data_IF_460970564841
#
_entry.id   IF_460970564841
#
_cell.length_a   1.000
_cell.length_b   1.000
_cell.length_c   1.000
_cell.angle_alpha   90.00
_cell.angle_beta   90.00
_cell.angle_gamma   90.00
#
_symmetry.space_group_name_H-M   'P 1'
#
loop_
_entity.id
_entity.type
_entity.pdbx_description
1 polymer ?
#
# COMPACT_ATOMS: atom_id res chain seq x y z
N UNK A 1 4.74 3.60 -24.43
CA UNK A 1 4.44 4.76 -25.80
C UNK A 1 3.70 5.63 -24.59
N UNK A 2 3.80 7.00 -24.42
CA UNK A 2 2.78 7.91 -23.00
C UNK A 2 1.20 7.99 -24.09
N UNK A 3 1.29 7.47 -25.71
CA UNK A 3 0.03 7.57 -25.95
C UNK A 3 -1.24 7.02 -25.25
N UNK A 4 -0.58 5.22 -24.75
CA UNK A 4 -1.49 4.78 -23.95
C UNK A 4 -2.36 5.26 -23.00
N UNK A 5 -1.59 5.99 -21.87
CA UNK A 5 -1.87 6.76 -20.65
C UNK A 5 -3.34 7.31 -20.60
N UNK A 6 -3.58 8.05 -21.54
CA UNK A 6 -5.71 8.79 -21.42
C UNK A 6 -5.94 7.42 -21.98
N UNK A 7 -5.87 6.35 -22.87
CA UNK A 7 -6.64 5.84 -22.87
C UNK A 7 -7.14 4.41 -21.36
N UNK A 8 -5.50 4.34 -20.56
CA UNK A 8 -5.68 3.53 -19.41
C UNK A 8 -6.69 4.26 -18.31
N UNK A 9 -6.36 5.27 -17.99
CA UNK A 9 -7.18 6.30 -17.50
C UNK A 9 -8.53 6.30 -17.57
N UNK A 10 -8.77 6.68 -18.98
CA UNK A 10 -10.43 6.11 -19.41
C UNK A 10 -10.77 5.34 -19.08
N UNK A 11 -10.11 4.11 -19.93
CA UNK A 11 -10.34 2.61 -19.27
C UNK A 11 -10.69 2.35 -17.95
N UNK A 12 -9.62 2.60 -17.09
CA UNK A 12 -9.67 2.82 -15.66
C UNK A 12 -11.12 3.35 -14.94
N UNK A 13 -11.32 4.42 -15.21
CA UNK A 13 -12.32 5.10 -14.75
C UNK A 13 -14.40 4.93 -15.39
N UNK A 14 -14.40 4.26 -16.58
CA UNK A 14 -15.25 3.65 -17.01
C UNK A 14 -15.23 2.20 -16.98
N UNK A 15 -14.19 1.43 -16.59
CA UNK A 15 -14.58 -0.32 -16.57
C UNK A 15 -14.77 -0.39 -14.88
N UNK A 16 -14.54 -2.34 -14.70
CA UNK A 16 -15.47 -2.67 -13.56
C UNK A 16 -15.44 -1.82 -12.41
N UNK A 17 -14.05 -0.88 -11.81
CA UNK A 17 -14.55 -0.32 -10.41
C UNK A 17 -15.27 0.73 -10.84
N UNK A 18 -15.89 1.60 -11.80
CA UNK A 18 -16.69 2.41 -12.19
C UNK A 18 -15.85 4.02 -11.86
N UNK A 19 -16.54 5.46 -11.38
CA UNK A 19 -15.84 6.30 -11.54
C UNK A 19 -15.55 6.46 -9.96
N UNK A 20 -16.03 5.95 -9.28
CA UNK A 20 -15.36 5.90 -7.40
C UNK A 20 -14.57 4.93 -7.00
N UNK A 21 -14.71 3.48 -7.66
CA UNK A 21 -13.64 3.00 -7.17
C UNK A 21 -12.22 3.14 -8.18
N UNK A 22 -12.88 3.74 -9.22
CA UNK A 22 -11.66 3.71 -10.38
C UNK A 22 -10.90 5.25 -10.11
N UNK A 23 -11.63 6.21 -9.35
CA UNK A 23 -10.72 7.04 -8.88
C UNK A 23 -9.81 7.17 -7.72
N UNK A 24 -9.84 5.95 -6.71
CA UNK A 24 -9.20 5.66 -5.57
C UNK A 24 -8.46 4.66 -6.39
N UNK A 25 -8.62 3.93 -6.96
CA UNK A 25 -7.67 3.31 -7.69
C UNK A 25 -6.28 3.99 -8.92
N UNK A 26 -6.40 5.11 -8.90
CA UNK A 26 -5.65 5.88 -9.78
C UNK A 26 -5.24 6.99 -8.21
N UNK A 27 -5.47 7.70 -7.46
CA UNK A 27 -4.64 8.08 -6.63
C UNK A 27 -3.75 6.43 -6.16
N UNK A 28 -3.95 5.40 -5.76
CA UNK A 28 -3.07 4.44 -5.55
C UNK A 28 -1.78 4.63 -6.85
N UNK A 29 -2.23 4.36 -8.08
CA UNK A 29 -1.37 4.57 -9.14
C UNK A 29 0.05 6.15 -9.25
N UNK A 30 -1.37 7.39 -8.46
CA UNK A 30 -0.51 8.75 -8.53
C UNK A 30 0.00 8.41 -7.10
N UNK A 31 0.07 7.72 -6.20
CA UNK A 31 1.11 7.48 -4.99
C UNK A 31 2.59 6.67 -5.58
N UNK A 32 2.03 5.78 -6.33
CA UNK A 32 3.25 4.97 -7.06
C UNK A 32 4.46 5.70 -7.91
N UNK A 33 3.58 6.59 -8.92
CA UNK A 33 4.21 7.35 -9.64
C UNK A 33 5.28 8.71 -9.04
N UNK A 34 4.92 9.09 -8.19
CA UNK A 34 4.77 9.97 -6.78
C UNK A 34 6.29 9.83 -6.33
N UNK A 35 6.00 8.06 -5.78
CA UNK A 35 7.24 7.83 -5.16
C UNK A 35 8.53 7.52 -5.94
N UNK A 36 8.11 6.70 -7.43
CA UNK A 36 8.90 6.94 -8.11
C UNK A 36 9.84 7.84 -8.41
N UNK A 37 9.14 9.19 -8.39
CA UNK A 37 9.61 11.07 -9.10
C UNK A 37 10.16 11.64 -7.47
N UNK A 38 9.54 11.20 -6.71
CA UNK A 38 9.91 11.91 -5.52
C UNK A 38 10.60 11.41 -4.47
N UNK A 39 8.98 10.84 -3.59
CA UNK A 39 9.22 9.85 -2.29
C UNK A 39 10.83 9.22 -1.85
N UNK A 40 10.44 8.38 -2.93
CA UNK A 40 12.36 7.49 -2.50
C UNK A 40 13.15 8.15 -2.46
N UNK A 41 13.34 9.08 -2.23
CA UNK A 41 14.36 10.10 -1.56
C UNK A 41 14.28 10.80 -0.65
N UNK A 42 13.27 10.70 -0.36
CA UNK A 42 12.35 11.53 1.50
C UNK A 42 12.40 10.45 2.35
N UNK A 43 12.42 10.76 3.67
CA UNK A 43 11.59 10.16 4.53
C UNK A 43 10.46 10.12 4.48
N UNK A 44 9.23 10.42 4.16
CA UNK A 44 8.09 10.14 3.85
C UNK A 44 7.75 9.26 2.88
N UNK A 45 8.88 8.39 2.21
CA UNK A 45 8.98 7.39 1.39
C UNK A 45 7.86 6.68 2.05
N UNK A 46 7.48 5.93 3.24
CA UNK A 46 6.08 5.13 3.84
C UNK A 46 5.03 5.35 3.28
N UNK A 47 4.75 6.90 3.54
CA UNK A 47 3.65 7.32 3.21
C UNK A 47 2.69 7.30 2.29
N UNK A 48 3.35 6.98 1.33
CA UNK A 48 2.86 6.69 -0.42
C UNK A 48 2.24 5.28 -0.23
N UNK A 49 3.53 4.66 0.40
CA UNK A 49 2.50 2.82 0.58
C UNK A 49 1.96 3.05 1.22
N UNK A 50 1.31 3.71 2.40
CA UNK A 50 0.44 3.76 3.55
C UNK A 50 -0.86 4.13 2.56
N UNK A 51 -0.64 5.46 1.80
CA UNK A 51 -2.12 5.43 1.23
C UNK A 51 -2.60 4.15 -0.36
N UNK A 52 -1.22 4.53 -0.89
CA UNK A 52 -1.47 3.32 -2.07
C UNK A 52 -2.02 1.68 -1.82
N UNK A 53 -1.35 1.27 -0.72
CA UNK A 53 -1.93 0.45 -0.19
C UNK A 53 -3.47 0.61 0.28
N UNK A 54 -3.67 1.22 0.80
CA UNK A 54 -5.36 1.36 1.32
C UNK A 54 -5.99 1.16 0.27
N UNK A 55 -6.01 2.30 -0.49
CA UNK A 55 -6.47 2.61 -2.20
C UNK A 55 -7.00 1.34 -2.81
N UNK A 56 -6.17 0.17 -2.37
CA UNK A 56 -6.33 -0.88 -3.67
C UNK A 56 -7.71 -1.36 -3.31
N UNK A 57 -7.99 -2.25 -1.43
CA UNK A 57 -8.57 -2.64 -1.37
C UNK A 57 -10.02 -1.65 -1.51
N UNK A 58 -10.02 -0.36 -0.52
CA UNK A 58 -11.05 0.72 -0.94
C UNK A 58 -11.67 0.87 -2.37
N UNK A 59 -10.77 0.87 -3.47
CA UNK A 59 -11.21 1.13 -4.95
C UNK A 59 -12.61 -0.06 -5.04
N UNK A 60 -12.08 -1.42 -4.50
CA UNK A 60 -12.77 -2.57 -5.10
C UNK A 60 -14.34 -2.00 -4.19
N UNK A 61 -13.71 -1.53 -2.65
CA UNK A 61 -15.31 -1.39 -1.91
C UNK A 61 -16.42 0.14 -2.05
N UNK A 62 -15.78 1.00 -3.06
CA UNK A 62 -16.32 1.47 -3.55
C UNK A 62 -17.24 1.83 -5.10
N UNK A 63 -16.54 0.45 -5.59
CA UNK A 63 -16.95 0.49 -6.93
C UNK A 63 -18.77 -0.28 -6.65
N UNK A 64 -18.62 -0.65 -5.61
CA UNK A 64 -20.13 -1.37 -5.07
C UNK A 64 -20.71 -0.76 -4.13
N UNK A 65 -20.71 0.76 -4.42
CA UNK A 65 -21.29 1.52 -3.57
C UNK A 65 -21.11 1.37 -1.71
N UNK A 66 -20.17 0.87 -1.40
CA UNK A 66 -19.77 0.50 0.03
C UNK A 66 -18.48 1.09 0.65
N UNK A 67 -18.99 1.26 1.91
CA UNK A 67 -17.55 1.99 3.07
C UNK A 67 -16.46 0.90 2.69
N UNK A 68 -15.17 0.91 2.59
CA UNK A 68 -14.45 -0.11 3.05
C UNK A 68 -14.82 0.17 4.79
N UNK A 69 -14.35 -1.11 5.61
CA UNK A 69 -14.21 -0.89 6.67
C UNK A 69 -12.96 -0.20 7.03
N UNK A 70 -12.81 -0.27 8.42
CA UNK A 70 -11.80 1.29 9.15
C UNK A 70 -10.42 -0.29 9.29
N UNK A 71 -10.73 -1.44 9.63
CA UNK A 71 -9.83 -2.17 9.59
C UNK A 71 -9.23 -3.04 8.45
N UNK A 72 -9.76 -2.86 7.17
CA UNK A 72 -9.20 -3.30 6.39
C UNK A 72 -8.38 -2.05 6.01
N UNK A 73 -8.58 -0.81 5.72
CA UNK A 73 -8.04 0.60 5.72
C UNK A 73 -6.48 0.47 6.35
N UNK A 74 -6.79 0.30 7.48
CA UNK A 74 -5.47 0.12 8.56
C UNK A 74 -4.52 -1.16 8.00
N UNK A 75 -5.42 -2.25 7.95
CA UNK A 75 -4.52 -3.51 7.73
C UNK A 75 -3.49 -3.53 6.42
N UNK A 76 -4.62 -2.79 5.07
CA UNK A 76 -3.49 -3.00 4.23
C UNK A 76 -2.50 -1.27 4.15
N UNK A 77 -2.84 -0.54 5.08
CA UNK A 77 -2.21 0.67 4.94
C UNK A 77 -0.67 0.10 5.69
N UNK A 78 -0.61 -0.49 6.47
CA UNK A 78 0.19 -0.99 7.67
C UNK A 78 1.03 -1.99 6.91
N UNK A 79 0.34 -3.21 6.44
CA UNK A 79 0.86 -3.96 5.40
C UNK A 79 1.65 -3.25 3.87
N UNK A 80 1.30 -1.88 3.45
CA UNK A 80 2.01 -1.43 2.78
C UNK A 80 3.27 -1.03 2.81
N UNK A 81 3.25 -0.26 4.26
CA UNK A 81 4.45 0.19 5.07
C UNK A 81 5.48 -0.62 5.29
N UNK A 82 5.11 -2.14 5.79
CA UNK A 82 5.57 -3.03 6.19
C UNK A 82 6.31 -3.41 4.71
N UNK A 83 6.05 -3.68 3.65
CA UNK A 83 6.24 -4.03 2.16
C UNK A 83 7.24 -3.30 1.64
N UNK A 84 7.23 -1.57 2.09
CA UNK A 84 7.78 -0.77 1.71
C UNK A 84 9.16 -1.27 2.26
N UNK A 85 9.22 -0.78 3.33
CA UNK A 85 10.57 -1.60 4.10
C UNK A 85 11.10 -2.83 4.13
N UNK A 86 10.48 -3.72 3.36
CA UNK A 86 11.14 -5.08 3.27
C UNK A 86 11.62 -5.21 1.67
N UNK A 87 10.91 -4.76 0.61
CA UNK A 87 11.23 -4.09 -0.50
C UNK A 87 13.34 -3.65 -0.33
N UNK A 88 12.86 -2.63 -0.18
CA UNK A 88 14.12 -1.42 0.38
C UNK A 88 15.09 -2.64 1.12
N UNK A 89 14.89 -3.27 2.15
CA UNK A 89 16.19 -4.05 2.64
C UNK A 89 16.73 -5.37 1.56
N UNK A 90 15.49 -5.54 0.64
CA UNK A 90 16.73 -6.21 -0.56
C UNK A 90 17.33 -6.02 -1.11
N UNK A 91 16.97 -4.48 -1.36
CA UNK A 91 17.61 -3.60 -2.81
C UNK A 91 18.44 -2.34 -1.66
N UNK A 92 19.07 -2.92 -0.33
CA UNK A 92 19.76 -1.56 0.08
C UNK A 92 21.11 -1.63 -0.85
N UNK A 93 21.61 -2.03 -1.08
CA UNK A 93 22.79 -1.74 -2.18
C UNK A 93 22.78 -1.25 -2.96
N UNK A 94 21.59 -1.96 -3.83
CA UNK A 94 21.54 -1.07 -5.57
C UNK A 94 21.01 0.38 -5.13
N UNK A 95 19.89 0.69 -4.16
CA UNK A 95 19.44 1.76 -3.56
C UNK A 95 20.80 2.80 -3.36
N UNK A 96 21.55 2.42 -2.43
CA UNK A 96 22.82 3.23 -2.11
C UNK A 96 23.36 3.40 -3.61
N UNK A 97 23.73 3.20 -4.52
CA UNK A 97 24.07 3.02 -5.26
C UNK A 97 23.43 4.19 -6.27
N UNK A 98 22.30 3.99 -6.37
CA UNK A 98 21.27 4.88 -7.11
C UNK A 98 21.19 6.39 -6.11
N UNK A 99 21.12 6.91 -4.97
CA UNK A 99 21.72 7.14 -4.20
C UNK A 99 19.57 7.82 -3.69
N UNK A 100 19.71 6.75 -3.41
CA UNK A 100 18.03 6.72 -2.82
C UNK A 100 18.34 6.20 -1.39
N UNK A 101 17.33 7.43 -1.04
CA UNK A 101 17.30 7.66 0.69
C UNK A 101 16.30 8.02 1.55
N UNK A 102 15.59 6.85 0.84
CA UNK A 102 13.95 7.13 2.07
C UNK A 102 14.28 6.87 3.20
N UNK A 103 13.11 6.93 4.33
CA UNK A 103 12.98 6.16 5.70
C UNK A 103 14.10 4.84 5.79
N UNK A 104 13.67 3.81 5.47
CA UNK A 104 14.02 2.55 5.31
C UNK A 104 15.49 2.17 4.56
N UNK A 105 15.96 3.25 4.28
CA UNK A 105 17.38 3.77 3.82
C UNK A 105 18.10 4.15 5.34
N UNK A 106 17.75 5.13 4.95
CA UNK A 106 18.27 5.96 6.78
C UNK A 106 18.09 5.13 8.08
N UNK A 107 17.35 4.86 8.41
CA UNK A 107 17.22 4.05 9.21
C UNK A 107 17.89 2.53 9.27
N UNK A 108 18.46 2.11 8.42
CA UNK A 108 19.04 1.05 8.13
C UNK A 108 18.51 -0.01 8.52
N UNK A 109 19.22 -1.41 7.85
CA UNK A 109 18.28 -2.85 8.00
C UNK A 109 18.00 -2.88 9.59
N UNK A 110 18.63 -3.44 10.71
CA UNK A 110 17.99 -3.46 12.19
C UNK A 110 16.71 -2.83 12.23
N UNK A 111 16.98 -1.66 11.95
CA UNK A 111 15.75 -0.36 12.47
C UNK A 111 14.37 -1.31 11.57
N UNK A 112 14.50 -1.30 10.17
CA UNK A 112 14.08 -1.62 9.33
C UNK A 112 12.89 -3.02 9.11
N UNK A 113 13.95 -4.06 9.88
CA UNK A 113 13.16 -5.07 10.52
C UNK A 113 12.53 -5.01 11.44
N UNK A 114 12.64 -4.51 12.28
CA UNK A 114 12.12 -4.32 13.64
C UNK A 114 10.74 -3.71 13.34
N UNK A 115 10.93 -2.81 12.36
CA UNK A 115 9.84 -2.06 11.84
C UNK A 115 8.73 -2.87 11.75
N UNK A 116 9.44 -3.91 10.37
CA UNK A 116 8.51 -4.63 9.65
C UNK A 116 7.91 -5.73 11.13
N UNK A 117 8.52 -5.71 11.61
CA UNK A 117 8.13 -6.82 12.09
C UNK A 117 6.78 -6.12 13.56
N UNK A 118 7.28 -4.73 14.29
CA UNK A 118 5.71 -4.38 14.98
C UNK A 118 5.01 -4.17 13.89
N UNK A 119 5.42 -3.72 12.83
CA UNK A 119 3.87 -3.58 11.97
C UNK A 119 3.16 -4.79 11.51
N UNK A 120 3.71 -6.00 11.34
CA UNK A 120 2.94 -7.39 11.30
C UNK A 120 2.77 -7.43 12.41
N UNK A 121 2.78 -7.45 13.39
CA UNK A 121 1.68 -7.74 15.15
C UNK A 121 0.76 -6.73 15.08
N UNK A 122 0.92 -5.70 15.17
CA UNK A 122 -0.36 -4.97 14.61
C UNK A 122 -1.38 -5.65 13.54
N UNK A 123 -0.90 -5.44 12.56
CA UNK A 123 -1.95 -6.18 11.36
C UNK A 123 -2.59 -7.65 12.23
N UNK A 124 -1.78 -8.48 12.69
CA UNK A 124 -2.16 -9.77 13.14
C UNK A 124 -3.03 -9.40 14.20
N UNK A 125 -2.87 -8.26 15.04
CA UNK A 125 -4.11 -8.16 16.08
C UNK A 125 -5.10 -7.15 15.65
N UNK A 126 -5.03 -6.44 14.81
CA UNK A 126 -6.20 -5.67 13.94
C UNK A 126 -7.08 -6.87 13.23
N UNK A 127 -6.24 -8.12 12.93
CA UNK A 127 -7.54 -8.94 12.08
C UNK A 127 -7.81 -10.14 12.97
N UNK A 128 -7.46 -10.33 14.07
CA UNK A 128 -7.60 -11.08 15.12
C UNK A 128 -9.09 -10.58 15.75
N UNK A 129 -8.98 -9.16 15.76
CA UNK A 129 -10.15 -8.51 16.39
C UNK A 129 -11.10 -8.02 15.29
N UNK A 130 -10.74 -8.27 14.36
CA UNK A 130 -11.85 -7.95 13.40
C UNK A 130 -13.27 -8.38 13.03
N UNK A 131 -14.00 -8.59 12.38
CA UNK A 131 -15.23 -9.54 12.35
C UNK A 131 -14.64 -10.60 11.47
N UNK A 132 -13.56 -10.73 10.69
CA UNK A 132 -13.11 -11.38 9.63
C UNK A 132 -12.58 -12.68 10.46
N UNK A 133 -12.55 -12.51 12.04
CA UNK A 133 -11.44 -13.85 13.00
C UNK A 133 -12.87 -14.77 13.27
N UNK A 134 -14.44 -14.54 13.06
CA UNK A 134 -15.56 -14.92 13.12
C UNK A 134 -15.64 -16.21 12.51
N UNK A 135 -15.27 -15.09 11.03
CA UNK A 135 -15.97 -16.59 9.63
C UNK A 135 -14.76 -17.42 9.45
N UNK A 136 -13.48 -17.31 9.58
CA UNK A 136 -12.06 -18.17 9.24
C UNK A 136 -12.40 -19.01 10.75
N UNK A 137 -13.06 -19.01 11.90
CA UNK A 137 -13.20 -20.00 12.64
C UNK A 137 -14.40 -20.46 12.73
N UNK A 138 -15.22 -20.38 11.87
CA UNK A 138 -16.05 -21.18 11.29
C UNK A 138 -16.26 -22.21 10.13
N UNK A 139 -14.93 -21.62 9.24
CA UNK A 139 -14.29 -22.47 8.41
C UNK A 139 -14.03 -23.95 9.07
N UNK A 140 -12.89 -24.09 10.14
CA UNK A 140 -12.35 -25.04 11.28
C UNK A 140 -13.28 -25.90 12.34
N UNK A 141 -14.36 -25.63 12.35
CA UNK A 141 -15.19 -26.21 13.12
C UNK A 141 -16.73 -26.89 12.36
#
# INVERSE_FOLDING_TARGET
>A
TFILLPFAVIANLLGPLGLKGGAVYLLGVGCGIAYNFYFKFRITSPLVYFIALAALPASIFYAVDRNPPLWVLATSSLLGVAFHFANVLKDLSADRDSKIGGLPQRVGKRVSILIIFILLIIVTAILINSPISSDLRSEFI
#
